data_IF_635222065657
#
_entry.id   IF_635222065657
#
_cell.length_a   1.000
_cell.length_b   1.000
_cell.length_c   1.000
_cell.angle_alpha   90.00
_cell.angle_beta   90.00
_cell.angle_gamma   90.00
#
_symmetry.space_group_name_H-M   'P 1'
#
loop_
_entity.id
_entity.type
_entity.pdbx_description
1 polymer ?
#
# COMPACT_ATOMS: atom_id res chain seq x y z
N UNK A 1 -21.56 0.95 13.81
CA UNK A 1 -20.85 0.52 12.50
C UNK A 1 -20.09 -1.16 12.42
N UNK A 2 -20.79 -1.91 12.04
CA UNK A 2 -20.25 -3.58 11.82
C UNK A 2 -19.68 -3.59 10.46
N UNK A 3 -18.39 -4.69 10.61
CA UNK A 3 -17.92 -5.27 9.33
C UNK A 3 -19.22 -5.48 8.41
N UNK A 4 -20.07 -5.86 8.57
CA UNK A 4 -21.07 -7.24 8.25
C UNK A 4 -21.82 -6.38 7.32
N UNK A 5 -21.89 -5.35 7.81
CA UNK A 5 -22.72 -3.78 7.01
C UNK A 5 -22.09 -3.38 5.95
N UNK A 6 -20.55 -3.25 6.50
CA UNK A 6 -20.14 -2.21 5.76
C UNK A 6 -19.50 -3.01 4.31
N UNK A 7 -19.06 -4.33 4.54
CA UNK A 7 -19.25 -5.48 3.66
C UNK A 7 -20.10 -5.77 2.61
N UNK A 8 -21.57 -5.77 2.74
CA UNK A 8 -22.80 -5.00 2.67
C UNK A 8 -22.90 -4.44 1.66
N UNK A 9 -22.69 -3.17 2.32
CA UNK A 9 -22.26 -1.71 1.43
C UNK A 9 -21.78 -1.89 0.89
N UNK A 10 -20.41 -2.09 0.48
CA UNK A 10 -19.34 -2.66 -0.27
C UNK A 10 -19.75 -3.61 -1.52
N UNK A 11 -20.24 -4.57 -1.15
CA UNK A 11 -20.51 -5.62 -2.55
C UNK A 11 -21.95 -5.51 -2.96
N UNK A 12 -22.40 -4.56 -2.62
CA UNK A 12 -23.82 -3.26 -3.46
C UNK A 12 -23.30 -2.65 -4.85
N UNK A 13 -22.00 -2.42 -4.23
CA UNK A 13 -21.96 -1.42 -4.99
C UNK A 13 -20.65 -0.96 -6.40
N UNK A 14 -19.52 -2.36 -5.38
CA UNK A 14 -18.60 -2.98 -5.89
C UNK A 14 -18.68 -4.32 -6.13
N UNK A 15 -19.30 -5.72 -6.91
CA UNK A 15 -19.79 -7.03 -6.41
C UNK A 15 -18.58 -7.43 -7.19
N UNK A 16 -17.62 -7.31 -7.67
CA UNK A 16 -16.41 -8.30 -8.76
C UNK A 16 -14.89 -7.27 -8.08
N UNK A 17 -15.38 -6.49 -7.13
CA UNK A 17 -13.53 -5.34 -7.06
C UNK A 17 -13.09 -5.85 -5.72
N UNK A 18 -13.91 -7.04 -4.67
CA UNK A 18 -13.51 -7.41 -3.72
C UNK A 18 -13.32 -9.15 -4.48
N UNK A 19 -12.23 -9.17 -3.66
CA UNK A 19 -11.11 -11.12 -4.30
C UNK A 19 -11.34 -11.80 -2.93
N UNK A 20 -10.77 -11.34 -1.87
CA UNK A 20 -11.12 -11.94 -0.65
C UNK A 20 -11.33 -11.22 0.54
N UNK A 21 -11.97 -11.92 1.61
CA UNK A 21 -12.47 -10.76 2.63
C UNK A 21 -12.22 -12.12 3.99
N UNK A 22 -11.51 -11.28 4.57
CA UNK A 22 -10.53 -11.61 6.31
C UNK A 22 -10.70 -10.94 7.35
N UNK A 23 -11.10 -11.20 8.83
CA UNK A 23 -11.36 -10.84 9.73
C UNK A 23 -10.18 -11.02 10.45
N UNK A 24 -9.09 -10.66 10.29
CA UNK A 24 -7.95 -11.28 11.69
C UNK A 24 -8.34 -10.16 12.82
N UNK A 25 -8.49 -10.71 13.68
CA UNK A 25 -9.14 -10.09 15.43
C UNK A 25 -9.94 -9.27 14.64
N UNK A 26 -10.82 -9.51 14.41
CA UNK A 26 -12.04 -8.49 14.26
C UNK A 26 -11.86 -7.40 13.51
N UNK A 27 -10.77 -7.24 12.35
CA UNK A 27 -10.38 -5.83 11.72
C UNK A 27 -10.91 -6.26 10.43
N UNK A 28 -11.79 -5.98 9.29
CA UNK A 28 -12.38 -5.81 8.51
C UNK A 28 -11.26 -5.04 7.27
N UNK A 29 -11.03 -6.82 6.67
CA UNK A 29 -9.53 -7.19 5.74
C UNK A 29 -9.91 -7.67 4.10
N UNK A 30 -10.36 -6.49 3.09
CA UNK A 30 -10.78 -6.75 2.23
C UNK A 30 -9.53 -6.87 0.76
N UNK A 31 -9.28 -7.89 0.37
CA UNK A 31 -8.81 -7.83 -1.15
C UNK A 31 -9.17 -7.45 -1.78
N UNK A 32 -8.52 -6.29 -3.24
CA UNK A 32 -9.40 -5.58 -4.06
C UNK A 32 -8.68 -5.37 -5.09
N UNK A 33 -9.70 -5.31 -6.36
CA UNK A 33 -8.64 -5.46 -7.77
C UNK A 33 -7.95 -4.34 -7.37
N UNK A 34 -7.05 -3.87 -8.33
CA UNK A 34 -6.07 -2.47 -8.31
C UNK A 34 -6.85 -1.32 -9.18
N UNK A 35 -7.82 -1.99 -10.09
CA UNK A 35 -8.38 -0.77 -11.08
C UNK A 35 -9.57 -0.45 -10.41
N UNK A 36 -10.31 -0.91 -9.52
CA UNK A 36 -11.42 -0.70 -8.76
C UNK A 36 -10.78 0.06 -6.86
N UNK A 37 -9.64 -0.27 -6.69
CA UNK A 37 -9.61 0.37 -5.58
C UNK A 37 -9.78 1.70 -5.67
N UNK A 38 -9.45 3.02 -6.31
CA UNK A 38 -9.99 4.23 -6.01
C UNK A 38 -11.19 4.50 -6.09
N UNK A 39 -11.85 4.09 -6.70
CA UNK A 39 -13.34 4.49 -6.74
C UNK A 39 -13.99 3.66 -5.75
N UNK A 40 -13.35 2.91 -5.11
CA UNK A 40 -14.18 2.33 -3.73
C UNK A 40 -13.47 3.18 -2.16
N UNK A 41 -12.40 3.34 -2.50
CA UNK A 41 -11.85 4.38 -1.92
C UNK A 41 -12.71 5.76 -1.54
N UNK A 42 -12.76 6.19 -2.93
CA UNK A 42 -14.09 7.38 -2.92
C UNK A 42 -15.12 7.71 -2.48
N UNK A 43 -15.92 6.13 -2.83
CA UNK A 43 -16.96 5.56 -2.13
C UNK A 43 -16.92 5.29 -0.72
N UNK A 44 -15.87 5.06 -0.14
CA UNK A 44 -16.07 5.21 1.46
C UNK A 44 -15.58 6.34 1.76
N UNK A 45 -15.30 6.94 1.24
CA UNK A 45 -14.71 8.53 2.20
C UNK A 45 -16.11 9.12 2.08
N UNK A 46 -16.79 9.03 0.54
CA UNK A 46 -17.90 10.18 0.79
C UNK A 46 -19.39 9.29 0.80
N UNK A 47 -19.39 8.04 1.10
CA UNK A 47 -21.07 7.93 1.41
C UNK A 47 -21.40 7.65 2.47
N UNK A 48 -22.07 7.41 3.34
CA UNK A 48 -23.36 7.35 4.58
C UNK A 48 -21.67 6.89 6.28
N UNK A 49 -20.48 5.98 5.36
CA UNK A 49 -19.67 5.33 5.94
C UNK A 49 -19.01 6.41 6.30
N UNK A 50 -18.35 7.50 5.98
CA UNK A 50 -17.92 8.56 6.14
C UNK A 50 -16.56 8.04 6.65
N UNK A 51 -15.49 7.25 5.93
CA UNK A 51 -14.41 6.84 6.53
C UNK A 51 -13.19 7.79 5.45
N UNK A 52 -13.29 8.97 6.43
CA UNK A 52 -12.47 10.05 6.41
C UNK A 52 -11.06 10.19 6.63
N UNK A 53 -10.65 9.26 7.13
CA UNK A 53 -8.98 9.20 7.76
C UNK A 53 -8.47 7.71 7.35
N UNK A 54 -6.92 8.41 6.65
CA UNK A 54 -6.74 7.82 6.54
C UNK A 54 -5.33 7.31 7.15
N UNK A 55 -5.16 6.17 7.57
CA UNK A 55 -3.94 6.31 8.58
C UNK A 55 -2.66 6.14 7.89
N UNK A 56 -2.89 4.99 7.08
CA UNK A 56 -1.43 4.15 6.71
C UNK A 56 -1.41 4.20 5.38
N UNK A 57 -0.68 3.89 4.49
CA UNK A 57 -0.30 3.30 2.96
C UNK A 57 0.94 2.50 3.19
N UNK A 58 1.07 1.39 2.87
CA UNK A 58 2.63 0.97 3.40
C UNK A 58 2.52 -0.32 1.48
N UNK A 59 3.51 -0.37 1.18
CA UNK A 59 3.80 -1.72 0.50
C UNK A 59 4.63 -2.91 1.11
N UNK A 60 4.10 -3.85 0.38
CA UNK A 60 4.24 -5.71 0.59
C UNK A 60 4.87 -5.96 0.01
N UNK A 61 6.34 -6.92 -0.05
CA UNK A 61 6.55 -8.02 -0.86
C UNK A 61 6.71 -9.19 -0.77
N UNK A 62 6.17 -10.12 -1.83
CA UNK A 62 5.67 -11.56 -1.46
C UNK A 62 6.34 -12.32 -3.20
N UNK A 63 7.97 -12.50 -2.97
CA UNK A 63 8.75 -12.76 -4.19
C UNK A 63 8.07 -14.22 -4.86
N UNK A 64 7.52 -15.10 -3.80
CA UNK A 64 6.93 -16.30 -3.92
C UNK A 64 5.73 -16.31 -4.66
N UNK A 65 5.17 -15.69 -4.31
CA UNK A 65 3.83 -15.44 -5.81
C UNK A 65 3.71 -14.51 -6.55
N UNK A 66 4.18 -14.91 -8.02
CA UNK A 66 4.06 -14.07 -8.79
C UNK A 66 3.08 -13.24 -9.82
N UNK A 67 1.66 -13.60 -9.51
CA UNK A 67 0.79 -13.03 -9.47
C UNK A 67 0.33 -12.01 -8.67
N UNK A 68 0.68 -12.10 -7.28
CA UNK A 68 0.48 -11.51 -6.08
C UNK A 68 2.29 -10.65 -5.42
N UNK A 69 3.32 -10.54 -6.50
CA UNK A 69 4.28 -10.06 -5.86
C UNK A 69 4.66 -8.68 -5.05
N UNK A 70 3.72 -7.85 -5.47
CA UNK A 70 3.61 -6.91 -4.79
C UNK A 70 2.28 -6.01 -4.42
N UNK A 71 2.51 -5.65 -3.31
CA UNK A 71 1.10 -5.37 -2.75
C UNK A 71 0.80 -3.40 -1.97
N UNK A 72 0.06 -2.92 -2.30
CA UNK A 72 -0.26 -2.28 -1.22
C UNK A 72 -1.42 -2.14 -0.39
N UNK A 73 -1.35 -1.53 0.64
CA UNK A 73 -2.18 -1.87 2.23
C UNK A 73 -2.40 -0.46 2.47
N UNK A 74 -4.22 -0.25 2.32
CA UNK A 74 -4.81 0.69 2.88
C UNK A 74 -5.05 0.77 4.46
N UNK A 75 -4.85 1.55 4.99
CA UNK A 75 -5.70 1.75 6.88
C UNK A 75 -6.08 2.61 6.70
N UNK A 76 -7.75 2.76 6.63
CA UNK A 76 -9.09 3.36 6.46
C UNK A 76 -9.73 3.17 7.70
N UNK A 77 -9.91 4.83 8.90
CA UNK A 77 -10.67 4.76 9.43
C UNK A 77 -11.57 5.65 9.89
N UNK A 78 -13.03 5.53 9.81
CA UNK A 78 -13.96 6.38 10.21
C UNK A 78 -13.89 6.83 11.96
N UNK A 79 -13.10 8.02 12.07
CA UNK A 79 -13.02 9.10 13.71
C UNK A 79 -14.36 8.99 14.36
N UNK A 80 -15.26 9.15 13.72
CA UNK A 80 -17.01 9.42 14.53
C UNK A 80 -17.08 8.36 14.80
N UNK A 81 -17.59 6.85 14.08
CA UNK A 81 -17.86 5.59 14.41
C UNK A 81 -16.66 4.50 15.05
N UNK A 82 -15.72 5.15 15.56
CA UNK A 82 -14.34 3.79 15.41
C UNK A 82 -14.29 3.14 14.70
N UNK A 83 -14.65 2.55 13.69
CA UNK A 83 -14.72 1.91 12.28
C UNK A 83 -13.44 1.53 11.56
N UNK A 84 -12.41 0.31 11.82
CA UNK A 84 -11.39 0.44 10.73
C UNK A 84 -12.07 -0.63 9.72
N UNK A 85 -10.83 -0.02 8.43
CA UNK A 85 -11.23 -0.96 7.33
C UNK A 85 -9.35 -0.95 7.02
N UNK A 86 -9.23 -2.41 6.30
CA UNK A 86 -7.83 -2.64 5.44
C UNK A 86 -7.80 -2.98 4.06
N UNK A 87 -7.82 -2.55 3.26
CA UNK A 87 -7.39 -2.78 1.90
C UNK A 87 -6.31 -3.38 1.46
N UNK A 88 -6.30 -4.10 0.72
CA UNK A 88 -4.76 -4.94 0.03
C UNK A 88 -5.13 -5.10 -1.21
N UNK A 89 -4.71 -4.58 -1.68
CA UNK A 89 -4.44 -4.47 -3.24
C UNK A 89 -2.58 -5.32 -4.06
N UNK A 90 -2.83 -6.31 -4.38
CA UNK A 90 -1.77 -7.15 -5.11
C UNK A 90 -1.59 -6.89 -6.45
N UNK A 91 -0.14 -7.13 -7.08
CA UNK A 91 -0.32 -7.11 -8.40
C UNK A 91 1.10 -7.48 -8.64
N UNK A 92 1.57 -8.00 -10.14
CA UNK A 92 2.59 -8.29 -10.39
C UNK A 92 3.52 -7.41 -10.31
N UNK A 93 4.96 -7.53 -10.34
CA UNK A 93 5.96 -6.64 -10.29
C UNK A 93 5.89 -5.92 -11.64
N UNK A 94 6.06 -6.60 -12.65
CA UNK A 94 5.75 -5.98 -14.20
C UNK A 94 4.89 -5.03 -14.23
N UNK A 95 3.95 -4.74 -13.63
CA UNK A 95 2.37 -3.95 -13.64
C UNK A 95 2.27 -3.75 -12.34
N UNK A 96 3.38 -2.69 -11.37
CA UNK A 96 3.71 -2.48 -10.42
C UNK A 96 2.88 -1.01 -10.22
N UNK A 97 1.80 -0.67 -10.34
CA UNK A 97 0.91 0.69 -10.44
C UNK A 97 -0.21 0.35 -10.19
N UNK A 98 -0.75 1.51 -9.72
CA UNK A 98 -2.39 1.90 -9.08
C UNK A 98 -1.97 3.17 -8.97
N UNK A 99 -3.26 3.45 -9.32
CA UNK A 99 -4.35 5.17 -9.39
C UNK A 99 -3.98 5.53 -7.83
N UNK A 100 -3.22 7.09 -7.50
CA UNK A 100 -3.09 8.10 -6.41
C UNK A 100 -4.21 7.72 -6.09
N UNK A 101 -4.37 8.41 -4.72
CA UNK A 101 -5.72 8.81 -3.74
C UNK A 101 -5.37 10.32 -3.25
N UNK A 102 -3.97 10.64 -3.82
CA UNK A 102 -3.56 12.00 -3.49
C UNK A 102 -4.70 13.08 -3.14
N UNK A 103 -5.69 13.07 -4.34
CA UNK A 103 -6.97 13.85 -4.64
C UNK A 103 -8.14 13.41 -3.94
N UNK A 104 -8.19 12.78 -3.16
CA UNK A 104 -9.28 12.04 -2.11
C UNK A 104 -8.53 12.71 -0.60
N UNK A 105 -7.28 11.96 -0.46
CA UNK A 105 -6.28 12.20 0.87
C UNK A 105 -5.23 13.12 0.67
N UNK A 106 -5.10 14.13 1.16
CA UNK A 106 -3.58 15.16 1.46
C UNK A 106 -2.56 14.56 1.33
N UNK A 107 -2.75 13.61 3.42
CA UNK A 107 -1.95 12.95 3.34
C UNK A 107 -1.30 12.00 2.47
N UNK A 108 -1.75 11.21 1.63
CA UNK A 108 -1.75 10.19 1.06
C UNK A 108 -0.52 10.46 -0.37
N UNK A 109 -0.09 11.71 -0.39
CA UNK A 109 1.01 12.45 -0.71
C UNK A 109 2.44 11.78 -0.31
N UNK A 110 2.95 11.57 0.74
CA UNK A 110 3.87 11.08 1.46
C UNK A 110 3.71 9.97 1.89
N UNK A 111 3.13 8.88 1.70
CA UNK A 111 3.36 7.65 2.34
C UNK A 111 3.22 6.62 0.24
N UNK A 112 2.21 7.53 -0.55
CA UNK A 112 2.73 7.10 -2.14
C UNK A 112 3.64 7.62 -2.59
N UNK A 113 4.77 8.27 -1.86
CA UNK A 113 6.14 8.46 -2.33
C UNK A 113 7.06 7.93 -1.47
N UNK A 114 6.90 7.18 -0.31
CA UNK A 114 7.50 6.40 0.53
C UNK A 114 7.06 4.73 0.03
N UNK A 115 6.17 4.54 -0.38
CA UNK A 115 6.21 3.12 -1.29
C UNK A 115 6.70 3.00 -2.81
N UNK A 116 6.26 4.28 -3.21
CA UNK A 116 7.32 4.17 -4.00
C UNK A 116 8.78 4.32 -4.21
N UNK A 117 9.25 4.77 -3.73
CA UNK A 117 10.66 5.11 -2.93
C UNK A 117 11.12 3.29 -2.20
N UNK A 118 10.17 2.73 -1.48
CA UNK A 118 11.01 1.41 -1.00
C UNK A 118 10.46 -0.02 -1.60
N UNK A 119 9.62 0.19 -2.51
CA UNK A 119 8.78 -0.92 -3.37
C UNK A 119 8.80 -0.93 -4.63
N UNK A 120 9.19 -0.14 -5.28
CA UNK A 120 9.00 1.14 -6.27
C UNK A 120 7.55 0.84 -7.36
N UNK A 121 6.72 0.61 -6.51
CA UNK A 121 5.10 0.93 -7.11
C UNK A 121 4.85 2.50 -7.18
N UNK A 122 4.16 2.43 -8.03
CA UNK A 122 4.21 3.91 -9.40
C UNK A 122 2.69 4.12 -9.16
N UNK A 123 2.58 5.14 -8.50
CA UNK A 123 0.76 5.49 -8.25
C UNK A 123 0.33 6.48 -9.87
N UNK A 124 -0.37 6.33 -10.61
CA UNK A 124 -0.81 6.97 -11.89
C UNK A 124 -1.53 8.03 -10.89
N UNK A 125 -1.55 9.70 -11.79
CA UNK A 125 -1.45 10.46 -11.48
C UNK A 125 -1.28 11.34 -10.12
N UNK A 126 -0.56 10.79 -9.66
CA UNK A 126 0.38 11.47 -8.56
C UNK A 126 1.19 13.42 -8.79
N UNK A 127 0.89 14.17 -8.08
CA UNK A 127 1.46 15.13 -8.05
C UNK A 127 2.77 15.66 -8.55
N UNK A 128 3.40 14.50 -7.45
CA UNK A 128 5.24 14.51 -6.88
C UNK A 128 5.77 13.53 -6.77
N UNK A 129 5.98 12.43 -7.67
CA UNK A 129 6.14 11.34 -7.30
C UNK A 129 7.68 10.98 -7.25
N UNK A 130 8.22 11.48 -6.16
CA UNK A 130 9.42 11.55 -6.33
C UNK A 130 10.53 10.67 -4.84
N UNK A 131 11.57 9.90 -4.99
CA UNK A 131 12.13 9.44 -3.74
C UNK A 131 12.41 10.72 -2.70
N UNK A 132 12.00 9.83 -1.58
CA UNK A 132 11.96 11.14 -0.47
C UNK A 132 12.52 10.64 0.81
N UNK A 133 12.72 9.04 1.09
CA UNK A 133 13.41 8.64 2.29
C UNK A 133 14.94 8.28 1.88
N UNK A 134 15.14 7.65 0.75
CA UNK A 134 16.43 7.25 0.26
C UNK A 134 17.02 8.25 -0.73
N UNK A 135 18.98 7.87 -0.82
CA UNK A 135 19.35 8.54 -1.73
C UNK A 135 18.67 8.15 -3.63
N UNK A 136 18.23 9.38 -4.15
CA UNK A 136 18.29 9.17 -5.45
C UNK A 136 18.78 8.61 -6.52
N UNK A 137 20.07 8.62 -6.21
CA UNK A 137 20.94 8.02 -7.03
C UNK A 137 21.31 6.33 -6.60
N UNK A 138 20.44 5.85 -6.04
CA UNK A 138 21.05 4.31 -5.09
C UNK A 138 20.54 3.32 -6.48
N UNK A 139 19.62 3.87 -7.40
CA UNK A 139 18.87 2.59 -8.44
C UNK A 139 18.37 1.91 -7.46
N UNK A 140 18.07 1.31 -6.71
CA UNK A 140 17.02 0.25 -6.37
C UNK A 140 16.36 0.61 -5.22
N UNK A 141 15.44 -0.71 -4.72
CA UNK A 141 14.24 -0.55 -3.87
C UNK A 141 14.55 -1.55 -2.56
N UNK A 142 14.73 -0.69 -2.02
CA UNK A 142 15.52 -1.28 -0.73
C UNK A 142 14.63 -2.70 0.13
N UNK A 143 13.35 -2.22 0.21
CA UNK A 143 12.52 -3.30 1.13
C UNK A 143 12.08 -4.96 -0.03
N UNK A 144 12.99 -4.88 -1.17
CA UNK A 144 12.42 -5.61 -1.80
C UNK A 144 13.78 -6.73 -1.37
N UNK A 145 12.76 -8.34 -1.06
CA UNK A 145 13.51 -9.17 -0.55
C UNK A 145 14.65 -9.95 -1.20
N UNK A 146 14.60 -9.42 -2.20
CA UNK A 146 16.33 -9.79 -3.53
C UNK A 146 17.43 -8.97 -2.68
N UNK A 147 16.91 -8.11 -2.03
CA UNK A 147 18.28 -7.13 -1.85
C UNK A 147 18.65 -7.59 -0.09
N UNK A 148 20.04 -7.86 0.12
CA UNK A 148 20.53 -8.47 1.60
C UNK A 148 20.23 -7.05 1.95
N UNK A 149 20.41 -7.27 3.82
CA UNK A 149 20.61 -6.07 4.56
C UNK A 149 21.72 -5.06 4.56
N UNK A 150 22.86 -5.57 4.47
CA UNK A 150 23.74 -4.96 4.47
C UNK A 150 24.15 -5.10 2.71
N UNK A 151 24.43 -3.36 2.87
CA UNK A 151 25.10 -2.65 1.22
C UNK A 151 26.04 -3.56 0.40
N UNK A 152 26.14 -4.25 -0.01
CA UNK A 152 27.17 -4.74 -0.67
C UNK A 152 28.54 -3.64 -1.16
N UNK A 153 28.22 -2.68 -1.21
CA UNK A 153 29.89 -1.71 -1.41
C UNK A 153 29.94 -0.86 -0.36
N UNK A 154 29.49 -1.18 0.96
CA UNK A 154 30.08 -0.60 2.23
C UNK A 154 31.34 -1.02 2.50
N UNK A 155 32.29 -0.26 2.31
CA UNK A 155 33.91 -0.71 2.28
C UNK A 155 34.63 -0.51 3.95
N UNK A 156 33.75 0.47 4.89
CA UNK A 156 34.54 0.59 6.16
C UNK A 156 34.21 -0.88 7.01
N UNK A 157 33.27 -1.77 6.75
CA UNK A 157 33.54 -3.63 7.32
C UNK A 157 34.64 -4.66 6.45
N UNK A 158 35.58 -4.16 6.00
CA UNK A 158 36.56 -4.55 5.39
C UNK A 158 37.35 -5.21 6.36
N UNK A 159 37.53 -6.76 6.89
CA UNK A 159 38.42 -7.35 7.73
C UNK A 159 39.71 -6.98 8.16
N UNK A 160 40.22 -6.07 6.60
CA UNK A 160 41.97 -5.81 6.45
C UNK A 160 42.08 -4.82 7.41
N UNK A 161 40.78 -3.87 7.51
CA UNK A 161 40.80 -2.84 7.96
C UNK A 161 40.86 -2.98 10.14
N UNK A 162 40.49 -4.08 10.23
CA UNK A 162 40.70 -4.60 11.52
C UNK A 162 41.49 -5.36 11.34
N UNK A 163 42.60 -5.38 11.56
CA UNK A 163 44.02 -5.80 11.57
C UNK A 163 44.02 -7.78 12.31
N UNK A 164 43.05 -8.28 11.45
CA UNK A 164 43.23 -9.92 11.59
C UNK A 164 43.51 -10.71 10.42
#
# INVERSE_FOLDING_TARGET
MNNEFVLEAINREFPEAVLSVSEPYGLLTLEVKKEEVKKLIHHLKDSSLEIGFLTDICGIHYPQDKAKELGVIYHLHNMKTNFRVRLKVFMPIEEAEVDTISDLYSGANWMERETFDFYGIRFKGHPDLRIILNDPDMGYHPMLKQYRLEDGTREDKDDKMFGR
#
